data_IF_808196489065
#
_entry.id   IF_808196489065
#
_cell.length_a   1.000
_cell.length_b   1.000
_cell.length_c   1.000
_cell.angle_alpha   90.00
_cell.angle_beta   90.00
_cell.angle_gamma   90.00
#
_symmetry.space_group_name_H-M   'P 1'
#
loop_
_entity.id
_entity.type
_entity.pdbx_description
1 polymer ?
#
# COMPACT_ATOMS: atom_id res chain seq x y z
N UNK A 1 -15.22 -11.74 -21.08
CA UNK A 1 -16.14 -10.63 -20.66
C UNK A 1 -17.23 -10.55 -21.09
N UNK A 2 -17.86 -10.56 -22.17
CA UNK A 2 -19.03 -10.92 -22.61
C UNK A 2 -20.34 -11.71 -22.30
N UNK A 3 -19.55 -12.97 -21.96
CA UNK A 3 -20.48 -13.63 -21.30
C UNK A 3 -20.76 -13.56 -19.60
N UNK A 4 -19.87 -13.12 -19.09
CA UNK A 4 -19.87 -12.72 -17.37
C UNK A 4 -20.92 -11.12 -17.37
N UNK A 5 -21.32 -10.56 -18.28
CA UNK A 5 -22.18 -9.30 -18.51
C UNK A 5 -23.19 -9.97 -19.16
N UNK A 6 -23.31 -10.87 -19.55
CA UNK A 6 -25.21 -11.21 -19.63
C UNK A 6 -24.92 -12.32 -19.04
N UNK A 7 -24.62 -12.69 -17.65
CA UNK A 7 -25.07 -13.08 -16.23
C UNK A 7 -25.15 -12.41 -15.22
N UNK A 8 -24.11 -11.56 -15.07
CA UNK A 8 -23.95 -10.46 -14.09
C UNK A 8 -23.09 -9.52 -14.07
N UNK A 9 -23.67 -8.24 -14.01
CA UNK A 9 -22.73 -7.15 -14.53
C UNK A 9 -22.19 -6.55 -13.03
N UNK A 10 -22.52 -6.40 -12.36
CA UNK A 10 -21.86 -5.93 -11.03
C UNK A 10 -23.33 -5.76 -9.78
N UNK A 11 -22.22 -6.87 -8.35
CA UNK A 11 -23.00 -6.78 -7.23
C UNK A 11 -22.14 -6.47 -6.14
N UNK A 12 -22.44 -5.45 -4.84
CA UNK A 12 -21.68 -4.97 -3.99
C UNK A 12 -21.11 -6.56 -3.09
N UNK A 13 -19.94 -6.13 -2.93
CA UNK A 13 -19.84 -7.00 -1.88
C UNK A 13 -19.95 -6.85 -0.23
N UNK A 14 -21.47 -6.19 -0.23
CA UNK A 14 -21.76 -5.94 1.34
C UNK A 14 -22.79 -7.31 1.73
N UNK A 15 -21.59 -7.97 2.67
CA UNK A 15 -22.06 -9.36 2.34
C UNK A 15 -22.67 -10.48 1.60
N UNK A 16 -22.28 -10.52 0.55
CA UNK A 16 -22.82 -10.81 -1.11
C UNK A 16 -21.65 -11.43 -1.45
N UNK A 17 -21.31 -12.70 -2.55
CA UNK A 17 -20.07 -12.82 -3.21
C UNK A 17 -21.11 -13.67 -5.05
N UNK A 18 -19.98 -13.78 -5.57
CA UNK A 18 -20.39 -13.97 -6.89
C UNK A 18 -19.24 -15.40 -7.59
N UNK A 19 -19.47 -16.16 -8.12
CA UNK A 19 -18.39 -17.39 -8.41
C UNK A 19 -17.36 -16.83 -8.70
N UNK A 20 -16.99 -16.15 -9.99
CA UNK A 20 -15.74 -14.91 -10.59
C UNK A 20 -14.76 -14.72 -9.60
N UNK A 21 -15.24 -13.89 -8.42
CA UNK A 21 -14.77 -13.42 -7.00
C UNK A 21 -13.68 -14.69 -6.41
N UNK A 22 -14.93 -15.33 -6.16
CA UNK A 22 -14.30 -16.85 -5.14
C UNK A 22 -13.47 -17.42 -6.18
N UNK A 23 -13.66 -17.84 -7.52
CA UNK A 23 -12.44 -18.42 -8.39
C UNK A 23 -11.09 -17.20 -8.06
N UNK A 24 -11.45 -16.16 -8.58
CA UNK A 24 -9.80 -15.27 -8.74
C UNK A 24 -9.46 -15.21 -7.45
N UNK A 25 -9.95 -15.47 -6.14
CA UNK A 25 -9.43 -15.10 -4.87
C UNK A 25 -8.89 -16.58 -4.27
N UNK A 26 -9.66 -17.81 -4.93
CA UNK A 26 -8.87 -19.08 -4.54
C UNK A 26 -7.31 -18.84 -5.15
N UNK A 27 -7.49 -18.78 -6.56
CA UNK A 27 -6.29 -19.07 -7.76
C UNK A 27 -5.16 -17.81 -7.11
N UNK A 28 -5.11 -16.42 -7.10
CA UNK A 28 -4.56 -15.70 -6.32
C UNK A 28 -4.20 -15.98 -4.92
N UNK A 29 -4.58 -16.48 -4.22
CA UNK A 29 -4.32 -16.99 -2.69
C UNK A 29 -3.35 -18.18 -2.80
N UNK A 30 -3.42 -19.00 -4.15
CA UNK A 30 -2.59 -20.64 -4.51
C UNK A 30 -1.23 -20.12 -5.20
N UNK A 31 -1.36 -18.78 -5.16
CA UNK A 31 0.19 -17.66 -5.30
C UNK A 31 1.19 -17.15 -4.50
N UNK A 32 0.31 -16.88 -3.11
CA UNK A 32 0.57 -15.77 -2.36
C UNK A 32 1.63 -16.66 -1.25
N UNK A 33 2.60 -15.81 -1.04
CA UNK A 33 3.35 -16.46 0.34
C UNK A 33 2.40 -17.42 1.58
N UNK A 34 2.62 -18.25 2.24
CA UNK A 34 1.72 -18.49 3.05
C UNK A 34 1.31 -18.17 4.80
N UNK A 35 2.18 -16.65 4.26
CA UNK A 35 1.48 -15.47 5.55
C UNK A 35 0.46 -15.00 4.94
N UNK A 36 0.04 -15.19 3.81
CA UNK A 36 -1.33 -14.05 3.12
C UNK A 36 -1.95 -14.79 3.49
N UNK A 37 -3.48 -14.90 3.65
CA UNK A 37 -3.98 -15.79 4.32
C UNK A 37 -5.67 -14.88 3.28
N UNK A 38 -5.61 -13.91 3.16
CA UNK A 38 -7.24 -13.22 2.55
C UNK A 38 -6.33 -12.17 1.38
N UNK A 39 -7.86 -11.40 0.68
CA UNK A 39 -7.78 -10.95 -0.30
C UNK A 39 -8.56 -9.59 -0.10
N UNK A 40 -8.57 -8.68 -0.43
CA UNK A 40 -9.50 -7.41 -0.80
C UNK A 40 -9.36 -6.82 -2.05
N UNK A 41 -10.43 -6.72 -2.57
CA UNK A 41 -10.74 -6.46 -4.10
C UNK A 41 -10.99 -4.83 -3.78
N UNK A 42 -10.09 -3.78 -4.91
CA UNK A 42 -10.07 -2.67 -5.06
C UNK A 42 -10.22 -2.75 -6.52
N UNK A 43 -10.31 -1.03 -7.15
CA UNK A 43 -10.54 -1.02 -8.68
C UNK A 43 -9.43 -0.63 -9.49
N UNK A 44 -8.02 -0.49 -9.11
CA UNK A 44 -6.61 -0.26 -8.92
C UNK A 44 -5.54 -0.17 -8.06
N UNK A 45 -4.13 -0.04 -8.42
CA UNK A 45 -3.41 -0.28 -8.04
C UNK A 45 -3.35 0.91 -6.59
N UNK A 46 -3.80 2.21 -6.61
CA UNK A 46 -3.59 3.54 -5.95
C UNK A 46 -4.63 3.70 -5.09
N UNK A 47 -6.20 2.68 -5.33
CA UNK A 47 -6.86 2.06 -4.82
C UNK A 47 -6.43 1.73 -3.72
N UNK A 48 -6.11 0.14 -3.87
CA UNK A 48 -5.73 -0.77 -3.19
C UNK A 48 -4.11 -0.59 -2.16
N UNK A 49 -3.46 0.64 -2.67
CA UNK A 49 -2.69 1.02 -1.24
C UNK A 49 -3.25 2.16 -0.74
N UNK A 50 -4.68 2.97 -0.88
CA UNK A 50 -5.58 3.37 0.41
C UNK A 50 -5.95 2.75 1.30
N UNK A 51 -6.72 1.48 0.57
CA UNK A 51 -7.23 0.20 1.55
C UNK A 51 -6.04 -0.36 2.58
N UNK A 52 -4.64 -0.75 1.70
CA UNK A 52 -3.52 -1.03 2.57
C UNK A 52 -3.13 -0.12 3.95
N UNK A 53 -2.58 1.17 3.46
CA UNK A 53 -2.41 2.13 4.51
C UNK A 53 -3.61 1.97 5.73
N UNK A 54 -4.99 2.58 4.97
CA UNK A 54 -6.21 2.18 6.18
C UNK A 54 -6.40 1.17 7.07
N UNK A 55 -5.91 -0.39 6.03
CA UNK A 55 -5.92 -1.14 7.34
C UNK A 55 -5.04 -1.04 7.92
N UNK A 56 -3.36 -0.89 7.76
CA UNK A 56 -2.05 -0.91 8.32
C UNK A 56 -2.47 0.30 10.02
N UNK A 57 -2.85 1.13 9.34
CA UNK A 57 -3.81 1.98 10.78
C UNK A 57 -4.87 1.61 11.33
N UNK A 58 -5.37 0.80 11.00
CA UNK A 58 -6.82 0.21 11.80
C UNK A 58 -5.80 -0.91 12.57
N UNK A 59 -5.02 -1.61 11.99
CA UNK A 59 -4.66 -2.82 12.74
C UNK A 59 -4.12 -2.51 13.79
N UNK A 60 -3.31 -1.24 14.27
CA UNK A 60 -2.66 -1.05 15.06
C UNK A 60 -4.03 -0.24 16.37
N UNK A 61 -4.40 0.52 15.70
CA UNK A 61 -5.87 0.76 16.36
C UNK A 61 -6.54 -0.47 17.06
N UNK A 62 -6.50 -1.43 16.62
CA UNK A 62 -7.83 -2.39 17.31
C UNK A 62 -6.70 -2.96 18.05
N UNK A 63 -5.66 -2.77 18.00
CA UNK A 63 -4.71 -3.33 19.66
C UNK A 63 -4.77 -2.33 20.53
N UNK A 64 -5.51 -1.18 20.52
CA UNK A 64 -4.93 -0.31 21.42
C UNK A 64 -3.81 0.58 21.54
N UNK A 65 -3.29 0.62 20.38
CA UNK A 65 -1.88 1.65 19.48
C UNK A 65 -2.42 2.73 19.07
N UNK A 66 -1.66 3.53 19.57
CA UNK A 66 -2.10 4.97 18.71
C UNK A 66 -0.86 5.11 17.67
N UNK A 67 -0.81 3.79 16.26
CA UNK A 67 0.34 4.49 15.62
C UNK A 67 -0.25 4.75 14.76
N UNK A 68 0.28 5.70 14.13
CA UNK A 68 -0.08 6.31 12.74
C UNK A 68 0.99 7.68 12.00
N UNK A 69 1.42 7.25 10.96
CA UNK A 69 2.03 8.04 9.83
C UNK A 69 3.16 6.68 9.19
N UNK A 70 3.90 6.84 8.13
CA UNK A 70 3.81 5.95 7.01
C UNK A 70 5.02 6.38 6.82
N UNK A 71 5.97 5.87 6.19
CA UNK A 71 7.78 5.27 6.07
C UNK A 71 7.08 5.03 4.45
N UNK A 72 8.23 5.68 2.98
CA UNK A 72 8.47 4.76 2.08
C UNK A 72 9.71 5.70 1.59
N UNK A 73 10.18 5.36 -0.10
CA UNK A 73 11.31 5.66 -0.32
C UNK A 73 10.80 7.26 -0.93
N UNK A 74 12.32 7.71 -0.78
CA UNK A 74 12.12 9.16 -1.61
C UNK A 74 11.61 9.64 -3.32
N UNK A 75 12.06 8.27 -3.77
CA UNK A 75 11.44 7.91 -5.45
C UNK A 75 10.60 7.08 -5.83
N UNK A 76 10.05 6.75 -4.66
CA UNK A 76 8.66 5.35 -4.52
C UNK A 76 7.68 6.24 -5.63
N UNK A 77 6.89 5.31 -6.33
CA UNK A 77 5.65 5.10 -7.02
C UNK A 77 4.35 4.87 -6.65
N UNK A 78 3.36 5.29 -5.94
CA UNK A 78 2.22 4.29 -5.49
C UNK A 78 0.97 4.71 -5.60
N UNK A 79 1.37 5.79 -6.60
CA UNK A 79 -0.62 6.18 -7.55
C UNK A 79 -0.38 7.78 -6.68
N UNK A 80 -1.61 7.69 -7.49
CA UNK A 80 -2.17 9.40 -7.73
C UNK A 80 -3.43 9.83 -6.86
N UNK A 81 -3.70 8.82 -5.89
CA UNK A 81 -5.07 8.78 -4.64
C UNK A 81 -4.01 9.48 -3.80
N UNK A 82 -4.85 10.39 -2.87
CA UNK A 82 -4.30 11.16 -1.94
C UNK A 82 -3.13 10.51 -1.17
N UNK A 83 -3.49 9.16 -0.78
CA UNK A 83 -2.62 8.85 0.39
C UNK A 83 -1.58 8.15 -0.27
N UNK A 84 -1.53 7.51 -1.67
CA UNK A 84 -0.79 6.35 -2.06
C UNK A 84 0.56 7.57 -2.83
N UNK A 85 0.25 8.91 -3.38
CA UNK A 85 0.61 10.28 -3.87
C UNK A 85 1.46 10.42 -2.21
N UNK A 86 0.89 10.78 -1.12
CA UNK A 86 1.35 10.74 0.10
C UNK A 86 2.49 9.87 0.46
N UNK A 87 2.45 8.88 -0.15
CA UNK A 87 3.31 7.52 0.12
C UNK A 87 4.47 7.22 -1.07
N UNK A 88 4.40 8.40 -2.08
CA UNK A 88 5.35 8.26 -3.48
C UNK A 88 6.48 9.38 -3.32
N UNK A 89 6.94 9.69 -4.25
CA UNK A 89 8.32 10.50 -4.35
C UNK A 89 7.66 11.48 -4.27
N UNK A 90 8.42 12.89 -3.75
CA UNK A 90 8.18 14.04 -4.03
C UNK A 90 8.35 14.90 -5.52
N UNK A 91 7.02 14.89 -6.38
CA UNK A 91 8.28 15.98 -7.34
C UNK A 91 6.93 16.67 -8.20
N UNK A 92 7.28 17.33 -9.30
CA UNK A 92 6.39 18.28 -9.94
C UNK A 92 5.26 18.39 -9.94
N UNK A 93 4.75 17.04 -9.80
CA UNK A 93 2.99 16.58 -10.71
C UNK A 93 2.78 16.22 -8.69
N UNK A 94 3.17 16.04 -7.74
CA UNK A 94 2.50 16.34 -6.30
C UNK A 94 2.72 17.56 -5.51
N UNK A 95 3.60 18.26 -5.52
CA UNK A 95 4.52 19.30 -4.92
C UNK A 95 3.15 20.39 -4.54
N UNK A 96 1.76 20.64 -5.97
CA UNK A 96 0.28 21.51 -5.40
C UNK A 96 0.08 20.89 -4.47
N UNK A 97 -0.11 19.73 -4.08
CA UNK A 97 -0.85 18.96 -3.38
C UNK A 97 0.02 18.86 -2.06
N UNK A 98 1.30 19.12 -1.86
CA UNK A 98 2.08 18.53 -0.80
C UNK A 98 1.77 18.99 0.83
N UNK A 99 0.54 20.30 0.72
CA UNK A 99 0.14 20.57 1.88
C UNK A 99 -1.53 20.27 2.39
N UNK A 100 -1.77 18.92 1.70
CA UNK A 100 -3.14 18.39 1.77
C UNK A 100 -2.05 16.58 1.94
N UNK A 101 -1.49 16.65 1.54
CA UNK A 101 -1.09 14.64 1.81
C UNK A 101 -0.83 14.59 3.36
N UNK A 102 -1.17 13.62 3.84
CA UNK A 102 -0.58 12.58 5.08
C UNK A 102 0.97 12.44 4.95
N UNK A 103 1.39 12.94 6.72
CA UNK A 103 3.03 13.19 7.16
C UNK A 103 3.53 11.53 6.36
N UNK A 104 4.60 11.50 6.04
CA UNK A 104 5.30 10.50 5.28
C UNK A 104 6.68 10.53 5.60
N UNK A 105 6.92 9.52 6.60
CA UNK A 105 8.82 9.76 6.49
C UNK A 105 9.53 9.03 5.14
N UNK A 106 10.14 10.16 4.29
CA UNK A 106 10.71 9.83 3.35
C UNK A 106 12.18 9.08 3.66
N UNK A 107 12.98 7.83 3.51
CA UNK A 107 14.22 7.59 3.60
C UNK A 107 14.71 7.68 1.89
N UNK A 108 16.42 7.65 2.04
CA UNK A 108 16.70 7.30 0.96
C UNK A 108 16.42 5.69 -0.04
N UNK A 109 16.60 5.58 -0.99
CA UNK A 109 16.94 4.15 -1.51
C UNK A 109 17.53 3.30 -1.43
N UNK A 110 17.77 2.26 -1.03
CA UNK A 110 19.15 1.08 -0.39
C UNK A 110 20.30 1.18 -1.77
N UNK A 111 20.98 1.17 -1.62
CA UNK A 111 22.13 0.88 -2.32
C UNK A 111 23.08 0.41 -1.71
N UNK A 112 24.29 -0.31 -2.36
CA UNK A 112 25.31 -1.10 -1.83
C UNK A 112 26.35 -0.35 -0.73
N UNK A 113 26.17 1.18 -1.40
CA UNK A 113 27.26 1.49 -0.11
C UNK A 113 26.30 2.02 0.98
N UNK A 114 24.98 2.70 1.06
CA UNK A 114 24.52 2.96 2.30
C UNK A 114 23.66 2.14 3.12
N UNK A 115 23.06 0.42 2.45
CA UNK A 115 22.32 0.12 2.98
C UNK A 115 22.68 -0.32 4.73
N UNK A 116 23.74 -0.25 5.36
CA UNK A 116 24.56 -0.62 6.36
C UNK A 116 23.84 0.76 7.52
N UNK A 117 23.82 2.07 7.07
CA UNK A 117 23.62 3.18 7.48
C UNK A 117 21.97 3.68 7.71
N UNK A 118 21.36 2.96 6.17
CA UNK A 118 19.84 3.10 6.10
C UNK A 118 19.12 2.23 7.11
N UNK A 119 19.55 0.69 7.71
CA UNK A 119 19.04 0.37 8.10
C UNK A 119 18.92 0.55 10.18
N UNK A 120 20.31 1.46 10.18
CA UNK A 120 20.27 2.23 11.49
C UNK A 120 19.43 2.94 11.46
N UNK A 121 19.12 4.17 10.54
CA UNK A 121 18.26 5.09 10.54
C UNK A 121 16.90 4.69 10.46
N UNK A 122 16.50 3.49 9.53
CA UNK A 122 14.88 2.77 9.52
C UNK A 122 14.75 2.35 11.21
N UNK A 123 15.34 1.71 11.60
CA UNK A 123 15.77 1.02 13.13
C UNK A 123 15.11 2.40 14.51
N UNK A 124 16.03 3.54 13.92
CA UNK A 124 15.71 4.52 15.17
C UNK A 124 14.93 5.39 14.73
N UNK A 125 13.86 5.56 13.08
CA UNK A 125 12.65 5.68 13.15
C UNK A 125 11.73 4.79 13.61
N UNK A 126 11.49 3.67 13.27
CA UNK A 126 10.69 2.94 13.76
C UNK A 126 10.40 3.01 15.59
N UNK A 127 11.40 2.56 15.89
CA UNK A 127 11.22 3.48 17.38
C UNK A 127 11.02 4.72 17.52
N UNK A 128 10.89 5.63 17.28
CA UNK A 128 10.71 7.26 17.87
C UNK A 128 9.32 7.14 17.35
N UNK A 129 9.00 7.06 16.03
CA UNK A 129 8.13 7.49 15.67
C UNK A 129 6.66 6.16 15.43
N UNK A 130 7.38 4.96 15.81
CA UNK A 130 6.47 4.02 15.93
C UNK A 130 5.26 4.22 14.55
N UNK A 131 5.58 4.19 13.72
CA UNK A 131 4.44 4.16 12.21
C UNK A 131 3.92 2.97 12.14
N UNK A 132 2.90 3.37 11.43
CA UNK A 132 1.57 2.27 11.38
C UNK A 132 2.29 1.34 9.95
N UNK A 133 3.10 1.85 9.11
CA UNK A 133 3.49 1.35 7.55
C UNK A 133 4.66 1.57 7.14
N UNK A 134 5.52 0.52 6.52
CA UNK A 134 6.78 1.23 5.37
C UNK A 134 6.35 0.99 4.56
N UNK A 135 6.06 0.92 3.43
CA UNK A 135 5.52 0.68 1.54
C UNK A 135 6.98 0.65 1.24
N UNK A 136 6.82 0.11 0.08
CA UNK A 136 8.14 -0.05 -1.18
C UNK A 136 7.80 -1.02 -2.35
N UNK A 137 8.49 -0.26 -3.20
CA UNK A 137 8.96 -1.61 -4.34
C UNK A 137 9.63 -2.63 -4.37
N UNK A 138 8.90 -3.97 -4.69
CA UNK A 138 10.26 -4.55 -4.96
C UNK A 138 10.98 -4.66 -6.07
N UNK A 139 12.08 -4.48 -5.35
CA UNK A 139 13.30 -4.37 -6.63
C UNK A 139 13.47 -3.34 -7.63
N UNK A 140 12.89 -3.38 -8.31
CA UNK A 140 12.90 -2.59 -9.74
C UNK A 140 11.60 -1.92 -9.95
N UNK A 141 11.62 -0.47 -9.58
CA UNK A 141 10.43 0.74 -9.60
C UNK A 141 10.14 0.67 -10.75
N UNK A 142 8.67 0.00 -11.24
CA UNK A 142 7.79 0.16 -12.39
C UNK A 142 7.54 1.18 -12.81
N UNK A 143 7.69 2.59 -12.10
CA UNK A 143 7.38 3.98 -12.80
C UNK A 143 8.94 4.64 -12.43
N UNK A 144 9.04 4.92 -13.99
CA UNK A 144 10.74 5.86 -14.06
C UNK A 144 10.22 6.72 -14.79
#
# INVERSE_FOLDING_TARGET
MQAQLEQLEHVLFGGVSHPGAITLGEKLLACLPENQARLFFSDNGSTAIEVALKMSVQYHLNKGQKRSGVIAFEQAYHGDTFGAMAASGIGLYNEVFANHLLPVNRIPIPSNTNIDALCEELTQLIEKQQPAAFIFEPLVQGAA
#
